data_IF_168604393835
#
_entry.id   IF_168604393835
#
_cell.length_a   1.000
_cell.length_b   1.000
_cell.length_c   1.000
_cell.angle_alpha   90.00
_cell.angle_beta   90.00
_cell.angle_gamma   90.00
#
_symmetry.space_group_name_H-M   'P 1'
#
loop_
_entity.id
_entity.type
_entity.pdbx_description
1 polymer ?
#
# COMPACT_ATOMS: atom_id res chain seq x y z
N UNK A 1 -4.79 2.64 -23.67
CA UNK A 1 -3.78 2.68 -24.50
C UNK A 1 -3.68 3.15 -26.86
N UNK A 2 -4.25 2.34 -27.26
CA UNK A 2 -4.68 2.27 -29.02
C UNK A 2 -5.09 4.21 -28.86
N UNK A 3 -6.05 4.11 -28.31
CA UNK A 3 -6.97 5.73 -28.30
C UNK A 3 -6.09 6.80 -28.21
N UNK A 4 -4.83 6.58 -27.07
CA UNK A 4 -3.70 7.60 -26.83
C UNK A 4 -3.13 7.82 -27.91
N UNK A 5 -2.48 6.67 -28.78
CA UNK A 5 -1.95 6.87 -29.90
C UNK A 5 -2.26 7.60 -31.23
N UNK A 6 -3.65 7.93 -31.17
CA UNK A 6 -4.53 8.26 -32.32
C UNK A 6 -4.97 9.87 -32.25
N UNK A 7 -4.14 10.41 -30.99
CA UNK A 7 -4.00 11.77 -30.86
C UNK A 7 -2.91 12.61 -31.28
N UNK A 8 -2.73 13.07 -31.93
CA UNK A 8 -1.61 13.96 -32.67
C UNK A 8 -0.47 14.11 -30.96
N UNK A 9 0.37 14.28 -30.44
CA UNK A 9 1.58 14.56 -29.30
C UNK A 9 1.10 13.33 -28.63
N UNK A 10 -0.11 13.07 -28.06
CA UNK A 10 -0.49 12.45 -26.88
C UNK A 10 0.91 11.34 -26.51
N UNK A 11 0.71 11.00 -25.35
CA UNK A 11 1.46 10.22 -24.23
C UNK A 11 0.82 8.59 -23.90
N UNK A 12 1.15 7.83 -23.71
CA UNK A 12 0.48 6.94 -22.94
C UNK A 12 1.12 6.53 -21.65
N UNK A 13 0.22 6.74 -20.53
CA UNK A 13 1.13 6.74 -19.21
C UNK A 13 0.67 5.80 -18.42
N UNK A 14 1.39 4.46 -17.93
CA UNK A 14 1.31 3.28 -17.52
C UNK A 14 1.16 3.84 -16.08
N UNK A 15 0.49 3.58 -15.19
CA UNK A 15 0.95 3.37 -13.98
C UNK A 15 0.97 1.94 -13.12
N UNK A 16 1.65 1.76 -12.66
CA UNK A 16 1.84 0.18 -12.07
C UNK A 16 2.61 -0.16 -10.41
N UNK A 17 2.07 -0.49 -9.66
CA UNK A 17 2.64 -0.59 -8.50
C UNK A 17 4.38 -1.37 -8.97
N UNK A 18 5.09 -1.25 -8.18
CA UNK A 18 6.68 -1.95 -8.28
C UNK A 18 6.52 -2.91 -8.02
N UNK A 19 5.30 -3.36 -7.06
CA UNK A 19 5.23 -5.16 -6.34
C UNK A 19 4.09 -5.60 -6.21
N UNK A 20 3.96 -7.06 -6.02
CA UNK A 20 2.73 -7.18 -5.73
C UNK A 20 2.93 -8.40 -4.30
N UNK A 21 1.80 -8.79 -3.95
CA UNK A 21 1.65 -9.69 -2.84
C UNK A 21 2.77 -9.34 -1.54
N UNK A 22 2.85 -9.88 -0.50
CA UNK A 22 3.09 -9.52 0.76
C UNK A 22 4.16 -11.21 1.13
N UNK A 23 4.64 -10.69 2.26
CA UNK A 23 5.93 -11.66 2.91
C UNK A 23 6.37 -12.73 1.62
N UNK A 24 6.40 -13.63 2.04
CA UNK A 24 6.74 -14.90 1.30
C UNK A 24 6.76 -14.92 -0.43
N UNK A 25 5.42 -14.35 -0.82
CA UNK A 25 3.96 -14.12 -1.85
C UNK A 25 4.84 -12.89 -2.41
N UNK A 26 5.48 -11.89 -2.15
CA UNK A 26 6.10 -10.55 -2.79
C UNK A 26 6.76 -10.96 -4.07
N UNK A 27 6.57 -10.30 -5.12
CA UNK A 27 7.29 -10.45 -6.51
C UNK A 27 6.93 -8.62 -6.69
N UNK A 28 8.00 -8.70 -7.78
CA UNK A 28 8.19 -7.64 -8.34
C UNK A 28 7.29 -7.59 -9.82
N UNK A 29 6.51 -6.91 -10.20
CA UNK A 29 5.69 -6.65 -11.17
C UNK A 29 6.46 -5.72 -12.66
N UNK A 30 7.98 -5.39 -12.66
CA UNK A 30 9.11 -5.19 -13.35
C UNK A 30 9.71 -6.19 -13.21
N UNK A 31 9.28 -7.42 -14.29
CA UNK A 31 9.79 -8.34 -15.13
C UNK A 31 10.53 -8.13 -16.00
N UNK A 32 11.59 -9.81 -16.39
CA UNK A 32 12.77 -9.78 -17.34
C UNK A 32 11.93 -9.78 -18.53
N UNK A 33 10.79 -11.10 -18.12
CA UNK A 33 10.15 -11.53 -19.06
C UNK A 33 8.34 -11.76 -18.57
N UNK A 34 7.74 -11.71 -19.59
CA UNK A 34 6.02 -11.59 -19.33
C UNK A 34 5.61 -11.98 -20.26
N UNK A 35 4.62 -13.43 -20.00
CA UNK A 35 4.09 -14.77 -20.76
C UNK A 35 3.01 -13.80 -21.99
N UNK A 36 2.37 -12.83 -21.43
CA UNK A 36 1.38 -12.48 -22.02
C UNK A 36 1.20 -10.95 -22.57
N UNK A 37 1.29 -10.84 -23.79
CA UNK A 37 1.51 -9.19 -24.05
C UNK A 37 0.55 -8.47 -25.05
N UNK A 38 -0.18 -7.91 -23.73
CA UNK A 38 -1.62 -7.32 -23.68
C UNK A 38 -1.18 -5.92 -24.39
N UNK A 39 0.00 -4.93 -24.18
CA UNK A 39 0.11 -3.76 -24.65
C UNK A 39 1.70 -3.85 -24.68
N UNK A 40 1.76 -3.96 -26.26
CA UNK A 40 3.20 -4.19 -27.02
C UNK A 40 4.32 -3.03 -26.69
N UNK A 41 5.85 -3.15 -26.48
CA UNK A 41 6.78 -2.31 -26.04
C UNK A 41 6.87 -1.11 -27.00
N UNK A 42 5.99 -0.81 -28.37
CA UNK A 42 6.16 -0.04 -29.04
C UNK A 42 4.93 1.07 -29.01
N UNK A 43 3.94 0.63 -27.41
CA UNK A 43 2.66 1.45 -27.34
C UNK A 43 2.96 2.29 -26.04
N UNK A 44 4.35 1.66 -25.16
CA UNK A 44 4.79 2.15 -23.80
C UNK A 44 5.46 2.97 -24.06
N UNK A 45 5.03 4.58 -23.52
CA UNK A 45 5.80 5.61 -23.89
C UNK A 45 6.24 6.16 -22.12
N UNK A 46 4.91 6.09 -21.19
CA UNK A 46 5.68 6.78 -19.47
C UNK A 46 5.21 5.08 -18.76
N UNK A 47 6.34 4.67 -17.72
CA UNK A 47 5.69 3.97 -16.78
C UNK A 47 5.92 4.56 -15.50
N UNK A 48 5.14 4.12 -14.20
CA UNK A 48 5.34 5.12 -13.48
C UNK A 48 5.00 4.37 -12.33
N UNK A 49 6.15 4.40 -11.55
CA UNK A 49 5.74 3.42 -10.08
C UNK A 49 6.01 4.31 -8.86
N UNK A 50 5.61 3.86 -7.70
CA UNK A 50 5.60 4.73 -6.88
C UNK A 50 7.39 5.26 -6.24
N UNK A 51 8.55 5.10 -7.20
CA UNK A 51 9.86 4.44 -6.76
C UNK A 51 10.07 5.90 -7.89
N UNK A 52 9.83 6.13 -8.87
CA UNK A 52 10.03 7.19 -10.14
C UNK A 52 8.80 6.95 -11.58
N UNK A 53 9.49 7.41 -12.72
CA UNK A 53 9.51 7.63 -13.91
C UNK A 53 9.64 6.96 -15.12
N UNK A 54 9.76 6.14 -15.65
CA UNK A 54 10.60 5.64 -17.12
C UNK A 54 9.77 5.81 -18.22
N UNK A 55 10.83 6.80 -18.48
CA UNK A 55 10.07 7.86 -20.27
C UNK A 55 11.47 6.29 -21.23
N UNK A 56 10.31 5.84 -21.69
CA UNK A 56 10.63 4.83 -22.59
C UNK A 56 10.54 5.29 -24.43
N UNK A 57 9.67 5.77 -24.45
CA UNK A 57 9.40 5.78 -25.69
C UNK A 57 10.14 6.17 -26.62
N UNK A 58 10.57 6.07 -27.91
CA UNK A 58 11.69 5.67 -28.84
C UNK A 58 12.93 5.51 -28.30
N UNK A 59 13.23 4.57 -27.76
CA UNK A 59 14.61 4.42 -26.59
C UNK A 59 14.94 3.16 -27.18
N UNK A 60 16.37 2.98 -27.38
CA UNK A 60 17.05 1.44 -27.78
C UNK A 60 16.94 0.97 -26.37
N UNK A 61 16.50 -0.80 -26.90
CA UNK A 61 16.46 -1.84 -26.06
C UNK A 61 17.43 -1.62 -24.56
N UNK A 62 18.17 -1.36 -24.51
CA UNK A 62 19.45 -1.12 -23.20
C UNK A 62 19.01 -0.12 -22.88
N UNK A 63 18.54 1.06 -22.84
CA UNK A 63 18.22 2.28 -22.13
C UNK A 63 16.61 1.95 -21.58
N UNK A 64 15.77 1.57 -22.43
CA UNK A 64 14.35 0.78 -21.97
C UNK A 64 14.61 -0.10 -20.48
N UNK A 65 15.78 -1.01 -20.97
CA UNK A 65 15.57 -2.02 -19.69
C UNK A 65 16.13 -1.38 -18.25
N UNK A 66 17.11 0.02 -18.86
CA UNK A 66 17.65 0.42 -17.80
C UNK A 66 17.21 1.45 -17.33
N UNK A 67 16.38 1.75 -17.52
CA UNK A 67 15.09 2.98 -17.10
C UNK A 67 13.91 2.08 -16.01
N UNK A 68 14.00 1.26 -16.64
CA UNK A 68 12.75 0.35 -16.12
C UNK A 68 13.50 -0.54 -14.81
N UNK A 69 14.66 -0.96 -14.60
CA UNK A 69 15.51 -1.35 -13.89
C UNK A 69 15.47 -0.22 -12.53
N UNK A 70 15.74 1.20 -12.97
CA UNK A 70 15.68 2.07 -12.26
C UNK A 70 14.37 2.53 -11.38
N UNK A 71 13.37 2.21 -12.00
CA UNK A 71 11.89 2.32 -11.26
C UNK A 71 11.54 0.70 -10.32
N UNK A 72 12.15 0.02 -10.34
CA UNK A 72 11.82 -0.78 -9.58
C UNK A 72 11.96 -1.06 -8.29
N UNK A 73 11.21 -2.03 -7.33
CA UNK A 73 11.84 -2.02 -6.03
C UNK A 73 13.14 -2.49 -5.89
N UNK A 74 13.86 -2.46 -5.24
CA UNK A 74 15.76 -2.41 -4.78
C UNK A 74 15.79 -3.82 -4.51
N UNK A 75 14.79 -4.73 -3.77
CA UNK A 75 14.69 -6.28 -3.51
C UNK A 75 14.48 -7.04 -4.74
N UNK A 76 14.16 -5.97 -6.08
CA UNK A 76 14.74 -7.48 -7.22
C UNK A 76 15.77 -6.75 -7.73
N UNK A 77 15.82 -5.17 -7.60
CA UNK A 77 16.87 -4.54 -8.89
C UNK A 77 18.22 -5.18 -9.24
N UNK A 78 18.80 -5.94 -8.28
CA UNK A 78 19.89 -6.83 -8.90
C UNK A 78 19.73 -8.05 -9.79
N UNK A 79 18.67 -8.39 -9.16
CA UNK A 79 18.07 -9.77 -10.25
C UNK A 79 17.62 -9.01 -11.73
N UNK A 80 17.16 -8.25 -11.67
CA UNK A 80 16.91 -7.91 -12.95
C UNK A 80 17.98 -7.66 -13.27
N UNK A 81 19.10 -6.79 -13.23
CA UNK A 81 20.64 -6.70 -14.00
C UNK A 81 20.99 -7.88 -13.79
N UNK A 82 21.11 -8.71 -13.16
CA UNK A 82 21.72 -10.05 -13.77
C UNK A 82 21.63 -10.45 -14.69
N UNK A 83 20.36 -10.92 -14.83
CA UNK A 83 19.30 -11.21 -15.65
C UNK A 83 19.41 -10.42 -17.10
N UNK A 84 19.55 -9.30 -17.24
CA UNK A 84 19.84 -8.19 -18.52
C UNK A 84 21.06 -8.50 -18.76
N UNK A 85 22.23 -8.88 -18.08
CA UNK A 85 23.69 -8.67 -18.37
C UNK A 85 23.79 -10.00 -19.01
N UNK A 86 23.38 -11.01 -18.52
CA UNK A 86 22.90 -12.02 -18.48
C UNK A 86 22.55 -12.52 -19.99
N UNK A 87 21.61 -12.10 -20.52
CA UNK A 87 21.14 -12.29 -21.99
C UNK A 87 21.62 -11.11 -22.99
N UNK A 88 22.69 -10.14 -22.66
CA UNK A 88 23.61 -9.44 -23.80
C UNK A 88 22.56 -8.32 -23.82
N UNK A 89 21.77 -7.80 -22.89
CA UNK A 89 20.99 -6.51 -23.14
C UNK A 89 21.68 -5.41 -22.35
N UNK A 90 22.35 -5.69 -21.33
CA UNK A 90 23.16 -4.38 -20.45
C UNK A 90 24.49 -4.96 -20.92
N UNK A 91 25.84 -4.25 -21.01
CA UNK A 91 26.90 -3.90 -20.52
C UNK A 91 27.34 -4.76 -19.51
N UNK A 92 28.50 -5.27 -19.01
CA UNK A 92 28.74 -6.16 -17.95
C UNK A 92 29.06 -5.12 -16.89
N UNK A 93 30.14 -3.95 -17.35
CA UNK A 93 29.67 -3.08 -16.35
C UNK A 93 28.81 -1.95 -15.88
N UNK A 94 27.22 -1.96 -16.10
CA UNK A 94 26.52 -1.22 -16.45
C UNK A 94 26.18 -1.29 -14.69
N UNK A 95 26.47 -0.43 -14.31
CA UNK A 95 25.63 -0.29 -12.50
C UNK A 95 24.34 0.47 -12.72
N UNK A 96 23.21 0.65 -11.58
CA UNK A 96 22.16 1.22 -11.50
C UNK A 96 22.47 2.60 -10.68
N UNK A 97 22.29 3.53 -11.37
CA UNK A 97 22.70 4.82 -10.53
C UNK A 97 23.05 4.92 -9.73
N UNK A 98 23.12 5.64 -8.23
CA UNK A 98 23.28 5.49 -6.78
C UNK A 98 21.91 6.22 -6.48
N UNK A 99 21.26 7.06 -7.16
CA UNK A 99 19.82 7.85 -6.58
C UNK A 99 18.88 6.42 -6.96
N UNK A 100 18.56 5.25 -7.61
CA UNK A 100 17.99 4.64 -7.63
C UNK A 100 17.84 3.18 -6.86
N UNK A 101 19.16 3.44 -6.19
CA UNK A 101 19.42 2.25 -5.61
C UNK A 101 18.98 1.56 -3.97
N UNK A 102 17.62 3.12 -3.61
CA UNK A 102 17.01 2.84 -2.47
C UNK A 102 15.66 2.92 -2.49
N UNK A 103 15.03 2.26 -3.73
CA UNK A 103 13.91 1.92 -4.23
C UNK A 103 13.26 0.80 -3.12
N UNK A 104 13.02 1.43 -1.75
CA UNK A 104 12.51 1.04 -0.52
C UNK A 104 11.29 1.47 -0.26
N UNK A 105 9.76 0.67 0.21
CA UNK A 105 8.81 1.60 0.52
C UNK A 105 9.22 2.35 1.94
N UNK A 106 9.99 1.85 2.56
CA UNK A 106 10.61 2.74 4.03
C UNK A 106 11.05 4.09 3.35
N UNK A 107 11.58 4.78 2.40
CA UNK A 107 12.17 5.70 1.63
C UNK A 107 10.72 6.45 1.25
N UNK A 108 9.83 5.79 0.21
CA UNK A 108 8.26 6.90 0.50
C UNK A 108 8.22 7.02 1.89
N UNK A 109 7.73 5.94 2.83
CA UNK A 109 6.97 6.52 4.44
C UNK A 109 8.30 7.54 4.78
N UNK A 110 9.29 7.50 4.58
CA UNK A 110 10.04 8.30 5.43
C UNK A 110 9.61 10.08 4.97
N UNK A 111 10.00 9.83 3.38
CA UNK A 111 9.75 11.16 2.57
C UNK A 111 8.30 11.29 3.01
N UNK A 112 7.61 11.08 3.07
CA UNK A 112 6.27 11.36 3.30
C UNK A 112 5.69 11.70 4.80
N UNK A 113 6.39 11.43 5.40
CA UNK A 113 5.91 11.35 7.13
C UNK A 113 5.77 13.18 7.54
N UNK A 114 6.93 13.82 7.75
CA UNK A 114 6.64 15.11 8.39
C UNK A 114 5.43 15.98 7.35
N UNK A 115 4.96 15.71 6.12
CA UNK A 115 4.15 15.90 5.33
C UNK A 115 2.37 15.74 6.20
N UNK A 116 2.87 14.19 6.91
CA UNK A 116 1.46 13.55 6.99
C UNK A 116 1.52 14.11 8.42
N UNK A 117 2.41 14.76 9.26
CA UNK A 117 2.39 14.93 10.66
C UNK A 117 2.20 16.39 10.75
N UNK A 118 2.01 17.31 9.33
CA UNK A 118 1.80 18.80 9.17
C UNK A 118 0.03 18.56 8.76
N UNK A 119 -0.23 17.87 8.72
CA UNK A 119 -2.03 17.40 8.01
C UNK A 119 -2.25 17.40 6.44
N UNK A 120 -0.69 17.74 5.82
CA UNK A 120 -1.14 17.95 4.13
C UNK A 120 -1.68 16.60 3.31
N UNK A 121 -2.03 15.44 4.11
CA UNK A 121 -1.83 14.10 3.39
C UNK A 121 -2.76 13.03 3.86
N UNK A 122 -4.37 14.08 4.34
CA UNK A 122 -5.40 13.19 4.88
C UNK A 122 -5.52 12.02 4.61
N UNK A 123 -6.34 10.71 5.25
CA UNK A 123 -6.78 9.79 4.59
C UNK A 123 -7.96 9.77 3.46
N UNK A 124 -7.87 9.58 2.53
CA UNK A 124 -9.18 10.65 1.55
C UNK A 124 -9.15 11.59 1.31
N UNK A 125 -8.15 12.10 0.65
CA UNK A 125 -8.07 13.60 0.36
C UNK A 125 -9.10 14.26 0.01
N UNK A 126 -9.96 13.83 -1.46
CA UNK A 126 -11.29 14.27 -1.91
C UNK A 126 -13.02 13.80 -1.25
N UNK A 127 -12.27 13.77 0.17
CA UNK A 127 -13.71 13.45 0.69
C UNK A 127 -13.52 11.80 1.19
N UNK A 128 -14.74 11.39 2.28
CA UNK A 128 -15.72 9.83 2.32
C UNK A 128 -16.59 9.96 3.34
N UNK A 129 -17.08 9.04 2.67
CA UNK A 129 -19.07 8.79 3.06
C UNK A 129 -18.15 7.94 4.62
N UNK A 130 -17.14 7.77 5.00
CA UNK A 130 -16.83 7.02 6.24
C UNK A 130 -16.54 8.04 7.40
N UNK A 131 -17.05 7.99 8.47
CA UNK A 131 -16.91 8.50 9.46
C UNK A 131 -14.87 8.12 10.41
N UNK A 132 -14.90 9.30 10.84
CA UNK A 132 -13.36 9.16 11.12
C UNK A 132 -13.08 8.13 12.24
N UNK A 133 -14.17 7.35 13.15
CA UNK A 133 -13.89 6.20 13.79
C UNK A 133 -14.20 4.82 12.74
N UNK A 134 -14.85 4.45 11.52
CA UNK A 134 -14.69 4.24 10.43
C UNK A 134 -13.23 3.98 9.94
N UNK A 135 -12.82 4.89 9.70
CA UNK A 135 -11.55 5.33 8.81
C UNK A 135 -10.51 4.45 9.76
N UNK A 136 -10.29 4.85 11.27
CA UNK A 136 -9.57 4.42 11.98
C UNK A 136 -9.54 2.65 12.08
N UNK A 137 -10.98 2.24 12.44
CA UNK A 137 -11.51 0.87 12.51
C UNK A 137 -10.91 0.30 11.51
N UNK A 138 -11.71 0.54 9.98
CA UNK A 138 -11.19 -0.06 8.69
C UNK A 138 -9.41 -0.16 8.34
N UNK A 139 -8.79 0.96 9.10
CA UNK A 139 -7.29 0.73 8.84
C UNK A 139 -7.03 -0.33 10.08
N UNK A 140 -7.39 -0.26 11.21
CA UNK A 140 -7.14 -1.45 11.94
C UNK A 140 -7.10 -2.87 11.84
N UNK A 141 -8.17 -3.40 11.48
CA UNK A 141 -8.97 -4.42 10.78
C UNK A 141 -7.75 -4.55 9.33
N UNK A 142 -7.48 -3.75 8.91
CA UNK A 142 -6.50 -4.28 7.32
C UNK A 142 -5.42 -4.56 7.56
N UNK A 143 -4.89 -3.75 8.82
CA UNK A 143 -3.16 -4.34 9.20
C UNK A 143 -3.11 -5.23 10.21
N UNK A 144 -4.64 -5.39 10.85
CA UNK A 144 -4.68 -7.50 11.41
C UNK A 144 -4.53 -8.19 10.28
N UNK A 145 -5.52 -8.11 9.37
CA UNK A 145 -5.21 -8.87 8.03
C UNK A 145 -3.54 -9.49 7.45
N UNK A 146 -3.23 -8.24 7.05
CA UNK A 146 -1.94 -8.24 6.58
C UNK A 146 -1.04 -8.71 7.78
N UNK A 147 -0.76 -8.86 9.21
CA UNK A 147 -0.12 -9.71 10.31
C UNK A 147 -0.41 -11.26 10.09
N UNK A 148 -1.70 -11.60 10.18
CA UNK A 148 -2.47 -12.85 9.82
C UNK A 148 -1.57 -13.44 8.74
N UNK A 149 -1.32 -12.72 7.26
CA UNK A 149 -0.87 -13.42 6.33
C UNK A 149 0.88 -13.29 6.04
N UNK A 150 1.58 -12.55 6.85
CA UNK A 150 2.43 -11.96 6.73
C UNK A 150 3.24 -12.79 8.06
N UNK A 151 2.75 -12.31 9.44
CA UNK A 151 3.44 -12.97 10.58
C UNK A 151 2.27 -14.10 11.55
N UNK A 152 1.60 -15.40 11.10
CA UNK A 152 0.59 -15.56 11.97
C UNK A 152 0.94 -16.20 13.14
N UNK A 153 2.21 -16.49 13.63
CA UNK A 153 2.63 -16.86 15.12
C UNK A 153 2.51 -15.76 15.47
N UNK A 154 3.01 -14.42 15.47
CA UNK A 154 2.53 -12.95 16.13
C UNK A 154 1.61 -12.46 16.20
N UNK A 155 0.28 -12.91 15.51
CA UNK A 155 -0.34 -12.88 15.49
C UNK A 155 -1.34 -13.40 16.54
N UNK A 156 -1.25 -15.02 16.52
CA UNK A 156 -1.98 -15.98 17.72
C UNK A 156 -1.24 -15.40 19.26
N UNK A 157 0.21 -14.69 18.84
CA UNK A 157 0.77 -14.76 20.79
C UNK A 157 -0.12 -13.24 20.98
N UNK A 158 0.05 -12.41 20.12
CA UNK A 158 -0.89 -11.00 20.21
C UNK A 158 -2.26 -11.23 20.91
N UNK A 159 -2.74 -12.14 20.15
CA UNK A 159 -3.96 -11.95 20.49
C UNK A 159 -4.37 -12.85 21.85
N UNK A 160 -3.68 -14.14 21.86
CA UNK A 160 -3.77 -14.62 23.15
C UNK A 160 -3.76 -14.09 24.52
N UNK A 161 -2.47 -12.82 24.74
CA UNK A 161 -2.06 -11.72 25.50
C UNK A 161 -3.45 -10.98 25.69
N UNK A 162 -3.80 -10.37 24.77
CA UNK A 162 -5.20 -9.72 24.34
C UNK A 162 -6.23 -10.19 25.07
N UNK A 163 -6.83 -11.73 25.53
CA UNK A 163 -7.67 -12.13 26.13
C UNK A 163 -7.44 -11.59 27.63
N UNK A 164 -6.35 -12.07 28.08
CA UNK A 164 -5.90 -11.18 29.55
C UNK A 164 -6.10 -9.91 30.08
N UNK A 165 -5.99 -9.03 29.21
CA UNK A 165 -5.93 -7.65 29.44
C UNK A 165 -7.41 -7.03 29.58
N UNK A 166 -7.45 -6.44 30.06
CA UNK A 166 -8.72 -5.18 30.27
C UNK A 166 -9.31 -4.23 29.17
N UNK A 167 -10.26 -4.58 28.99
CA UNK A 167 -11.31 -3.67 27.96
C UNK A 167 -11.01 -2.46 28.30
N UNK A 168 -9.84 -1.50 27.28
CA UNK A 168 -9.67 -0.16 27.88
C UNK A 168 -11.44 0.90 27.46
N UNK A 169 -11.59 2.03 28.34
CA UNK A 169 -12.46 2.53 27.63
C UNK A 169 -12.88 3.17 26.94
N UNK A 170 -11.45 3.50 26.40
CA UNK A 170 -11.49 4.50 25.07
C UNK A 170 -12.05 3.52 23.51
N UNK A 171 -11.82 2.05 24.00
CA UNK A 171 -12.64 1.37 23.04
C UNK A 171 -14.45 1.38 22.71
N UNK A 172 -14.87 1.89 23.60
CA UNK A 172 -15.84 1.41 23.81
C UNK A 172 -16.93 1.99 22.26
N UNK A 173 -16.69 3.01 21.98
CA UNK A 173 -17.60 3.69 20.47
C UNK A 173 -17.32 2.36 19.72
N UNK A 174 -15.92 2.33 19.31
CA UNK A 174 -15.68 1.34 18.13
C UNK A 174 -16.50 0.24 18.18
N UNK A 175 -16.43 -0.29 19.46
CA UNK A 175 -17.12 -1.33 20.01
C UNK A 175 -18.95 -1.50 19.32
N UNK A 176 -19.25 -0.62 19.86
CA UNK A 176 -20.50 0.00 19.85
C UNK A 176 -20.85 -0.43 18.05
N UNK A 177 -19.65 0.26 17.31
CA UNK A 177 -20.03 1.24 16.28
C UNK A 177 -20.02 -0.77 15.49
N UNK A 178 -19.26 -1.96 15.93
CA UNK A 178 -19.40 -3.04 15.50
C UNK A 178 -20.59 -3.72 16.13
N UNK A 179 -21.68 -3.29 16.85
CA UNK A 179 -22.01 -4.05 17.72
C UNK A 179 -21.61 -5.35 18.83
N UNK A 180 -20.45 -4.74 18.95
CA UNK A 180 -19.05 -5.63 20.27
C UNK A 180 -19.59 -5.72 21.16
N UNK A 181 -20.30 -4.33 22.13
CA UNK A 181 -20.28 -3.49 23.27
C UNK A 181 -20.70 -5.23 24.49
N UNK A 182 -22.05 -5.62 24.15
CA UNK A 182 -22.17 -6.67 25.03
C UNK A 182 -22.81 -7.78 24.60
N UNK A 183 -21.56 -8.54 23.94
CA UNK A 183 -21.09 -9.72 23.63
C UNK A 183 -22.10 -11.07 24.04
N UNK A 184 -23.55 -11.28 23.35
CA UNK A 184 -24.33 -12.61 23.63
C UNK A 184 -23.60 -13.98 23.21
N UNK A 185 -22.61 -14.24 22.54
CA UNK A 185 -22.06 -15.15 22.45
C UNK A 185 -20.89 -15.53 22.25
N UNK A 186 -19.85 -16.72 22.31
CA UNK A 186 -18.41 -17.20 22.91
C UNK A 186 -18.02 -16.71 21.38
N UNK A 187 -18.46 -16.82 20.25
CA UNK A 187 -18.18 -16.28 18.75
C UNK A 187 -17.90 -14.58 18.73
N UNK A 188 -18.77 -13.91 19.36
CA UNK A 188 -18.98 -12.40 19.61
C UNK A 188 -17.87 -11.80 20.88
N UNK A 189 -17.61 -12.68 21.74
CA UNK A 189 -16.38 -12.40 22.55
C UNK A 189 -15.27 -12.45 21.98
N UNK A 190 -15.39 -13.62 21.05
CA UNK A 190 -13.52 -13.43 20.34
C UNK A 190 -13.57 -12.43 19.61
N UNK A 191 -14.86 -11.99 18.65
CA UNK A 191 -14.51 -11.02 17.86
C UNK A 191 -14.12 -9.85 18.51
N UNK A 192 -14.93 -9.29 19.55
CA UNK A 192 -14.44 -8.19 20.46
C UNK A 192 -13.02 -8.21 20.72
N UNK A 193 -12.66 -9.02 21.30
CA UNK A 193 -11.05 -9.27 21.37
C UNK A 193 -10.03 -9.22 20.30
N UNK A 194 -10.76 -9.38 19.25
CA UNK A 194 -9.94 -9.40 17.93
C UNK A 194 -9.74 -7.74 17.91
N UNK A 195 -10.89 -7.07 17.37
CA UNK A 195 -11.13 -5.59 17.58
C UNK A 195 -9.98 -4.78 17.83
N UNK A 196 -10.53 -5.38 19.73
CA UNK A 196 -9.50 -4.71 20.72
C UNK A 196 -7.85 -5.04 20.89
N UNK A 197 -7.52 -5.85 20.10
CA UNK A 197 -6.09 -6.49 19.21
C UNK A 197 -6.26 -5.56 18.08
N UNK A 198 -6.53 -5.39 17.23
CA UNK A 198 -6.27 -4.43 16.29
C UNK A 198 -5.87 -3.07 16.45
N UNK A 199 -7.15 -2.60 17.10
CA UNK A 199 -7.04 -1.10 17.31
C UNK A 199 -5.75 -0.88 18.67
N UNK A 200 -5.21 -1.73 19.53
CA UNK A 200 -3.88 -1.51 19.99
C UNK A 200 -2.97 -1.57 19.19
N UNK A 201 -2.75 -2.77 18.22
CA UNK A 201 -1.49 -2.91 17.39
C UNK A 201 -1.06 -1.33 16.02
N UNK A 202 -2.39 -1.16 15.95
CA UNK A 202 -2.46 0.41 15.48
C UNK A 202 -2.40 1.75 16.39
N UNK A 203 -1.97 1.82 17.20
CA UNK A 203 -2.00 2.98 18.34
C UNK A 203 -3.40 3.69 18.46
N UNK A 204 -4.67 2.98 17.79
CA UNK A 204 -5.69 3.84 18.13
C UNK A 204 -6.01 4.24 19.63
N UNK A 205 -5.72 3.12 20.36
CA UNK A 205 -6.40 3.00 21.77
C UNK A 205 -5.22 4.04 22.53
N UNK A 206 -4.40 5.02 22.35
CA UNK A 206 -3.18 5.61 22.62
C UNK A 206 -3.75 7.03 22.88
N UNK A 207 -4.63 7.40 21.48
CA UNK A 207 -5.59 8.40 21.74
C UNK A 207 -6.39 8.75 22.16
N UNK A 208 -6.90 9.73 22.57
CA UNK A 208 -8.08 10.68 22.55
C UNK A 208 -9.53 10.13 21.72
N UNK A 209 -10.35 9.11 21.92
CA UNK A 209 -11.31 8.66 20.94
C UNK A 209 -12.12 10.12 20.37
N UNK A 210 -12.14 9.79 19.15
CA UNK A 210 -12.94 11.26 18.08
C UNK A 210 -14.28 11.07 18.92
N UNK A 211 -14.38 11.94 18.89
CA UNK A 211 -15.64 12.76 19.28
C UNK A 211 -16.87 11.58 18.42
N UNK A 212 -18.17 11.75 19.00
CA UNK A 212 -19.30 11.09 18.12
C UNK A 212 -19.81 12.24 17.76
N UNK A 213 -19.66 12.73 16.51
CA UNK A 213 -20.18 13.38 15.45
C UNK A 213 -21.07 12.72 15.03
N UNK A 214 -22.42 13.31 15.30
CA UNK A 214 -23.61 12.77 14.85
C UNK A 214 -23.64 13.28 13.43
N UNK A 215 -23.80 12.47 12.34
CA UNK A 215 -24.24 12.89 10.97
C UNK A 215 -25.03 13.97 10.86
N UNK A 216 -24.45 15.31 10.15
CA UNK A 216 -25.40 16.51 10.17
C UNK A 216 -26.35 16.44 9.09
N UNK A 217 -27.48 15.84 9.66
CA UNK A 217 -29.02 16.28 8.98
C UNK A 217 -29.13 17.26 8.70
N UNK A 218 -28.53 17.53 7.20
CA UNK A 218 -28.91 18.78 6.77
C UNK A 218 -30.89 19.07 6.54
N UNK A 219 -31.19 20.09 7.62
CA UNK A 219 -32.84 20.40 7.90
C UNK A 219 -33.19 20.79 6.43
N UNK A 220 -33.62 20.34 5.52
CA UNK A 220 -34.51 20.70 4.68
C UNK A 220 -35.40 21.76 5.07
N UNK A 221 -35.37 23.27 5.43
CA UNK A 221 -36.66 23.88 5.77
C UNK A 221 -37.27 23.49 4.26
N UNK A 222 -38.64 23.64 4.81
CA UNK A 222 -39.59 24.47 4.17
C UNK A 222 -39.87 25.81 4.10
#
# INVERSE_FOLDING_TARGET
VAMGHALPDARAIMMIKSTRGSGKALRSNIVFSYGNCSVPKHLRDIIVTEYGIADVRSKPEKHVIAELINIADSRFQNQLLEQAKKAGKLPLDYEIPEEYRNNYPEKITSLLKPYQDKGFFKPFPFGTDLTEMEVALGGALKGMKRLASGNPLKLATGLALEFLRPIPANSAPYLERMSLENPSSFKERVYRKMVLFALRNNNILASTPPSSQTPNVAKSAQ
#
